data_IF_597082122781
#
_entry.id   IF_597082122781
#
_cell.length_a   1.000
_cell.length_b   1.000
_cell.length_c   1.000
_cell.angle_alpha   90.00
_cell.angle_beta   90.00
_cell.angle_gamma   90.00
#
_symmetry.space_group_name_H-M   'P 1'
#
loop_
_entity.id
_entity.type
_entity.pdbx_description
1 polymer ?
#
# COMPACT_ATOMS: atom_id res chain seq x y z
N UNK A 1 19.16 -3.12 32.89
CA UNK A 1 20.66 -1.89 33.21
C UNK A 1 20.59 -0.66 32.80
N UNK A 2 19.78 0.74 33.45
CA UNK A 2 19.49 1.67 32.40
C UNK A 2 20.90 2.71 32.06
N UNK A 3 20.98 2.64 30.59
CA UNK A 3 22.48 3.55 30.09
C UNK A 3 22.42 4.47 30.83
N UNK A 4 21.39 5.42 31.49
CA UNK A 4 21.37 6.67 31.98
C UNK A 4 21.65 6.86 32.94
N UNK A 5 21.50 5.12 34.24
CA UNK A 5 21.26 5.22 35.40
C UNK A 5 22.59 6.09 36.13
N UNK A 6 23.98 6.22 36.01
CA UNK A 6 24.84 7.07 36.41
C UNK A 6 24.72 7.96 36.94
N UNK A 7 23.82 9.11 36.62
CA UNK A 7 23.94 10.64 37.18
C UNK A 7 22.44 10.42 37.90
N UNK A 8 21.68 9.17 38.35
CA UNK A 8 20.69 9.50 39.14
C UNK A 8 20.95 9.02 40.54
N UNK A 9 20.36 9.53 41.61
CA UNK A 9 20.54 9.23 42.82
C UNK A 9 19.25 7.97 43.41
N UNK A 10 17.99 8.38 42.56
CA UNK A 10 16.76 7.55 43.16
C UNK A 10 16.21 6.82 41.65
N UNK A 11 16.20 5.41 41.83
CA UNK A 11 15.20 4.71 40.71
C UNK A 11 14.15 5.51 40.22
N UNK A 12 13.81 5.25 39.53
CA UNK A 12 12.53 5.87 38.44
C UNK A 12 11.35 5.30 39.31
N UNK A 13 10.78 6.13 39.12
CA UNK A 13 9.21 5.55 40.07
C UNK A 13 8.53 4.59 38.79
N UNK A 14 7.63 3.55 39.48
CA UNK A 14 7.65 2.53 38.86
C UNK A 14 6.50 2.95 37.97
N UNK A 15 5.37 3.86 38.24
CA UNK A 15 4.11 4.54 37.43
C UNK A 15 5.20 5.26 36.37
N UNK A 16 5.99 6.16 36.34
CA UNK A 16 6.55 6.79 35.45
C UNK A 16 7.32 5.92 34.85
N UNK A 17 8.09 4.46 34.94
CA UNK A 17 8.58 4.16 34.16
C UNK A 17 7.48 3.17 33.63
N UNK A 18 7.03 3.07 33.74
CA UNK A 18 5.20 2.35 32.76
C UNK A 18 5.03 3.09 31.67
N UNK A 19 5.05 4.63 31.95
CA UNK A 19 4.41 5.75 30.80
C UNK A 19 5.54 5.66 29.84
N UNK A 20 6.99 5.41 30.38
CA UNK A 20 7.96 5.69 29.32
C UNK A 20 8.54 4.50 28.55
N UNK A 21 8.00 3.68 28.60
CA UNK A 21 8.97 2.10 27.78
C UNK A 21 7.25 2.26 27.00
N UNK A 22 8.21 1.64 25.47
CA UNK A 22 6.57 1.50 24.52
C UNK A 22 7.28 0.03 24.31
N UNK A 23 6.78 -1.17 24.26
CA UNK A 23 7.18 -2.52 23.99
C UNK A 23 6.61 -2.84 22.54
N UNK A 24 6.31 -2.12 21.83
CA UNK A 24 6.37 -1.79 20.40
C UNK A 24 7.77 -1.96 19.14
N UNK A 25 9.00 -1.47 20.03
CA UNK A 25 9.99 -1.24 19.03
C UNK A 25 10.60 -2.44 19.31
N UNK A 26 10.09 -3.45 20.03
CA UNK A 26 10.41 -4.82 20.24
C UNK A 26 10.46 -6.21 18.37
N UNK A 27 9.34 -5.29 17.80
CA UNK A 27 9.56 -5.58 16.29
C UNK A 27 10.43 -4.97 15.57
N UNK A 28 11.69 -4.15 16.30
CA UNK A 28 12.84 -3.75 15.27
C UNK A 28 14.04 -4.48 15.88
N UNK A 29 14.17 -5.71 16.40
CA UNK A 29 15.30 -6.93 17.17
C UNK A 29 16.01 -6.85 16.13
N UNK A 30 15.48 -7.60 14.93
CA UNK A 30 16.23 -8.05 13.79
C UNK A 30 17.06 -7.27 13.19
N UNK A 31 16.52 -5.98 13.13
CA UNK A 31 17.22 -4.68 12.38
C UNK A 31 17.90 -3.72 13.53
N UNK A 32 17.93 -3.78 14.62
CA UNK A 32 18.97 -3.47 15.95
C UNK A 32 20.14 -4.43 15.96
N UNK A 33 20.01 -5.28 15.98
CA UNK A 33 20.88 -6.62 15.51
C UNK A 33 21.70 -5.97 14.54
N UNK A 34 21.15 -6.06 13.25
CA UNK A 34 22.09 -5.67 12.08
C UNK A 34 22.91 -4.60 12.05
N UNK A 35 22.11 -3.27 12.42
CA UNK A 35 22.70 -1.62 12.70
C UNK A 35 23.69 -1.70 13.97
N UNK A 36 24.11 -2.53 14.77
CA UNK A 36 25.02 -3.50 15.83
C UNK A 36 25.83 -3.47 14.73
N UNK A 37 25.77 -4.94 14.18
CA UNK A 37 26.64 -5.49 13.45
C UNK A 37 27.66 -4.35 12.87
N UNK A 38 26.87 -4.02 11.97
CA UNK A 38 27.40 -2.77 11.18
C UNK A 38 28.40 -1.56 11.87
N UNK A 39 27.83 -1.39 13.27
CA UNK A 39 28.10 -0.42 13.72
C UNK A 39 29.69 -0.76 14.72
N UNK A 40 29.36 -2.24 14.69
CA UNK A 40 30.76 -3.14 15.52
C UNK A 40 31.98 -3.21 14.17
N UNK A 41 31.44 -3.37 12.86
CA UNK A 41 32.32 -3.47 12.00
C UNK A 41 32.98 -1.99 11.97
N UNK A 42 32.27 -0.90 11.65
CA UNK A 42 32.82 0.34 11.55
C UNK A 42 33.96 0.47 13.15
N UNK A 43 34.16 0.26 14.25
CA UNK A 43 34.76 0.14 15.19
C UNK A 43 35.59 -0.52 15.02
N UNK A 44 36.00 -1.43 14.82
CA UNK A 44 36.97 -2.27 14.47
C UNK A 44 38.01 -1.98 13.33
N UNK A 45 37.19 -1.40 12.11
CA UNK A 45 38.06 -0.53 11.00
C UNK A 45 38.83 0.69 11.07
N UNK A 46 38.07 1.31 12.16
CA UNK A 46 38.68 2.37 12.32
C UNK A 46 39.47 2.81 13.74
N UNK A 47 39.40 1.32 14.12
CA UNK A 47 40.80 1.03 15.14
C UNK A 47 40.50 1.45 16.61
N UNK A 48 39.25 1.90 16.63
CA UNK A 48 38.41 2.17 17.93
C UNK A 48 38.61 1.22 19.26
N UNK A 49 37.99 -0.04 18.61
CA UNK A 49 38.23 -1.36 19.08
C UNK A 49 39.07 -2.04 18.58
N UNK A 50 39.66 -3.55 19.44
CA UNK A 50 40.39 -4.34 18.43
C UNK A 50 40.30 -5.07 17.91
N UNK A 51 40.81 -5.83 17.03
CA UNK A 51 39.95 -6.96 15.61
C UNK A 51 39.78 -7.94 16.50
N UNK A 52 40.12 -8.76 17.80
CA UNK A 52 39.36 -9.80 18.35
C UNK A 52 38.63 -9.27 19.37
N UNK A 53 38.51 -7.59 19.43
CA UNK A 53 37.09 -7.14 20.75
C UNK A 53 35.78 -7.05 19.11
N UNK A 54 36.44 -6.36 18.03
CA UNK A 54 35.00 -6.80 17.02
C UNK A 54 34.37 -8.11 16.77
N UNK A 55 35.55 -9.02 16.41
CA UNK A 55 35.47 -10.12 16.35
C UNK A 55 34.18 -11.29 17.24
N UNK A 56 35.02 -10.88 18.52
CA UNK A 56 33.81 -11.06 19.61
C UNK A 56 32.55 -10.58 19.98
N UNK A 57 32.29 -9.20 19.55
CA UNK A 57 31.18 -8.79 19.27
C UNK A 57 29.87 -9.03 18.45
N UNK A 58 30.97 -9.17 17.30
CA UNK A 58 29.40 -9.56 15.89
C UNK A 58 29.65 -10.57 16.00
N UNK A 59 30.19 -12.18 16.87
CA UNK A 59 29.96 -13.40 17.23
C UNK A 59 28.98 -13.24 17.94
N UNK A 60 28.94 -12.42 19.23
CA UNK A 60 27.71 -12.77 20.16
C UNK A 60 26.43 -11.71 19.69
N UNK A 61 26.70 -10.92 18.24
CA UNK A 61 25.60 -10.48 17.31
C UNK A 61 24.84 -11.70 16.71
N UNK A 62 25.39 -12.52 16.57
CA UNK A 62 25.02 -13.55 15.45
C UNK A 62 24.68 -14.24 16.59
N UNK A 63 24.51 -14.65 17.42
CA UNK A 63 23.99 -15.68 18.05
C UNK A 63 22.51 -14.68 19.20
N UNK A 64 22.82 -13.41 19.44
CA UNK A 64 21.50 -12.94 19.17
C UNK A 64 20.39 -12.82 18.24
N UNK A 65 21.22 -12.81 17.20
CA UNK A 65 20.24 -12.97 15.67
C UNK A 65 19.17 -14.42 16.05
N UNK A 66 20.23 -15.58 16.20
CA UNK A 66 20.17 -17.12 15.98
C UNK A 66 18.69 -17.30 17.39
N UNK A 67 18.85 -16.51 18.53
CA UNK A 67 17.65 -16.35 19.38
C UNK A 67 16.52 -15.64 19.04
N UNK A 68 16.86 -14.73 18.46
CA UNK A 68 15.45 -13.79 17.79
C UNK A 68 14.76 -14.41 16.64
N UNK A 69 15.57 -15.00 15.92
CA UNK A 69 14.74 -16.31 14.53
C UNK A 69 13.88 -17.25 15.07
N UNK A 70 14.77 -17.93 16.18
CA UNK A 70 14.00 -19.11 16.99
C UNK A 70 13.07 -18.82 18.09
N UNK A 71 13.06 -18.03 18.14
CA UNK A 71 11.90 -16.89 19.54
C UNK A 71 12.40 -17.60 20.79
N UNK A 72 13.81 -17.56 20.99
CA UNK A 72 14.47 -17.93 22.56
C UNK A 72 14.91 -16.96 22.92
N UNK A 73 14.83 -15.77 22.15
CA UNK A 73 15.37 -14.16 22.69
C UNK A 73 14.64 -13.73 24.23
N UNK A 74 14.74 -13.85 25.12
CA UNK A 74 13.87 -13.01 26.00
C UNK A 74 14.05 -12.18 26.59
N UNK A 75 13.07 -10.95 26.21
CA UNK A 75 12.95 -9.30 27.12
C UNK A 75 12.68 -9.76 28.62
N UNK A 76 13.55 -9.09 29.51
CA UNK A 76 13.27 -8.95 30.71
C UNK A 76 12.45 -7.58 30.99
N UNK A 77 12.00 -7.01 32.62
CA UNK A 77 11.67 -6.05 33.10
C UNK A 77 12.07 -5.06 32.95
N UNK A 78 13.76 -5.21 33.34
CA UNK A 78 14.77 -4.50 33.13
C UNK A 78 15.36 -3.81 31.49
N UNK A 79 14.45 -4.45 30.66
CA UNK A 79 15.19 -3.96 29.23
C UNK A 79 14.05 -2.77 28.97
N UNK A 80 14.71 -1.83 28.76
CA UNK A 80 13.87 -0.12 28.92
C UNK A 80 13.14 -0.36 27.04
N UNK A 81 14.04 -0.64 26.15
CA UNK A 81 13.93 -0.61 24.63
C UNK A 81 14.52 -2.05 24.08
N UNK A 82 14.19 -2.08 22.89
CA UNK A 82 14.63 -3.57 22.53
C UNK A 82 16.59 -3.35 22.43
N UNK A 83 17.17 -1.66 22.31
CA UNK A 83 18.46 -1.35 22.19
C UNK A 83 19.18 -2.20 23.58
N UNK A 84 18.24 -1.80 24.62
CA UNK A 84 18.98 -2.17 26.00
C UNK A 84 19.07 -3.79 25.93
N UNK A 85 18.00 -4.06 25.66
CA UNK A 85 17.75 -5.76 25.76
C UNK A 85 18.91 -6.31 24.62
N UNK A 86 18.97 -6.53 23.68
CA UNK A 86 20.49 -6.46 22.86
C UNK A 86 21.69 -6.51 23.68
N UNK A 87 21.68 -5.21 24.16
CA UNK A 87 23.21 -4.57 24.79
C UNK A 87 22.95 -5.60 26.12
N UNK A 88 22.33 -5.81 27.03
CA UNK A 88 22.00 -7.08 27.95
C UNK A 88 22.67 -8.15 27.65
N UNK A 89 22.23 -8.91 26.50
CA UNK A 89 22.41 -9.68 26.40
C UNK A 89 23.54 -10.30 25.24
N UNK A 90 24.03 -8.90 24.61
CA UNK A 90 25.55 -9.22 24.00
C UNK A 90 26.47 -9.07 25.35
N UNK A 91 26.17 -8.22 26.75
CA UNK A 91 27.48 -8.11 27.38
C UNK A 91 27.30 -9.76 28.75
N UNK A 92 25.85 -10.34 28.36
CA UNK A 92 26.15 -11.78 28.89
C UNK A 92 26.94 -12.88 27.88
N UNK A 93 27.01 -12.82 26.90
CA UNK A 93 27.41 -13.70 25.66
C UNK A 93 29.11 -13.46 25.68
N UNK A 94 29.73 -12.07 25.51
CA UNK A 94 30.74 -11.54 25.33
C UNK A 94 31.48 -10.75 26.76
N UNK A 95 31.05 -10.73 27.87
CA UNK A 95 31.09 -9.95 29.09
C UNK A 95 31.78 -8.73 28.62
N UNK A 96 32.73 -7.99 29.71
CA UNK A 96 32.73 -6.45 29.85
C UNK A 96 32.84 -5.93 28.21
N UNK A 97 33.69 -6.91 27.19
CA UNK A 97 33.45 -6.29 25.88
C UNK A 97 32.15 -5.94 25.36
N UNK A 98 31.21 -6.69 25.97
CA UNK A 98 29.71 -6.15 25.19
C UNK A 98 29.95 -5.03 25.83
N UNK A 99 30.03 -4.42 26.68
CA UNK A 99 29.87 -2.83 26.97
C UNK A 99 30.56 -1.58 26.19
N UNK A 100 31.36 -2.16 25.20
CA UNK A 100 31.68 -1.19 24.19
C UNK A 100 30.97 -1.12 23.31
N UNK A 101 30.00 -2.15 23.01
CA UNK A 101 29.14 -1.81 21.67
C UNK A 101 28.29 -0.10 21.59
N UNK A 102 28.45 0.03 22.78
CA UNK A 102 27.70 1.73 22.36
C UNK A 102 28.57 2.62 22.21
N UNK A 103 29.80 2.66 21.96
CA UNK A 103 30.86 3.69 21.82
C UNK A 103 30.61 4.61 20.84
N UNK A 104 30.80 5.38 20.73
CA UNK A 104 30.67 6.34 19.64
C UNK A 104 29.39 6.91 19.03
N UNK A 105 27.95 5.59 19.72
CA UNK A 105 26.59 6.12 19.20
C UNK A 105 25.92 6.31 20.46
N UNK A 106 24.66 6.50 19.77
CA UNK A 106 23.05 7.25 20.23
C UNK A 106 22.09 6.29 20.82
N UNK A 107 21.56 6.32 21.34
CA UNK A 107 19.90 5.87 21.08
C UNK A 107 19.52 6.50 19.75
N UNK A 108 19.83 7.90 19.52
CA UNK A 108 19.15 8.63 18.76
C UNK A 108 19.30 8.40 17.39
N UNK A 109 20.58 8.27 16.96
CA UNK A 109 21.13 7.73 15.63
C UNK A 109 20.66 5.84 15.08
N UNK A 110 20.67 5.49 16.33
CA UNK A 110 20.50 3.97 16.23
C UNK A 110 18.75 3.65 16.11
N UNK A 111 17.87 4.49 16.47
CA UNK A 111 16.34 4.33 16.95
C UNK A 111 16.46 4.67 14.84
N UNK A 112 16.53 5.59 14.84
CA UNK A 112 16.45 6.33 13.53
C UNK A 112 17.49 5.26 12.08
N UNK A 113 17.93 4.66 12.01
CA UNK A 113 18.50 3.44 11.67
C UNK A 113 17.53 2.33 11.68
N UNK A 114 17.08 1.68 12.80
CA UNK A 114 16.32 0.38 12.89
C UNK A 114 14.64 1.21 12.30
N UNK A 115 14.51 2.11 12.19
CA UNK A 115 13.02 2.25 11.55
C UNK A 115 13.66 2.58 10.52
N UNK A 116 14.78 2.91 9.66
CA UNK A 116 14.78 3.02 8.25
C UNK A 116 14.79 1.37 7.93
N UNK A 117 15.55 0.85 8.35
CA UNK A 117 16.07 -0.73 8.10
C UNK A 117 14.88 -1.47 7.88
N UNK A 118 14.30 -1.20 8.96
CA UNK A 118 12.47 -1.57 9.02
C UNK A 118 11.39 -0.90 8.23
N UNK A 119 11.66 -0.12 7.46
CA UNK A 119 10.55 0.21 6.39
C UNK A 119 11.43 -0.22 5.40
N UNK A 120 12.16 -0.20 5.12
CA UNK A 120 13.26 -0.86 3.52
C UNK A 120 12.77 -2.16 3.46
N UNK A 121 12.58 -3.06 4.20
CA UNK A 121 12.38 -4.06 4.49
C UNK A 121 10.47 -4.33 4.40
N UNK A 122 9.65 -3.78 4.90
CA UNK A 122 8.25 -3.62 4.91
C UNK A 122 8.05 -3.01 3.48
N UNK A 123 8.87 -1.85 2.95
CA UNK A 123 8.57 -1.62 1.56
C UNK A 123 9.15 -2.61 0.57
N UNK A 124 9.79 -3.10 0.68
CA UNK A 124 10.01 -4.54 -0.28
C UNK A 124 9.02 -5.21 -0.36
N UNK A 125 8.28 -5.67 0.85
CA UNK A 125 7.23 -6.87 0.92
C UNK A 125 5.80 -6.47 0.36
N UNK A 126 5.66 -4.71 0.60
CA UNK A 126 4.55 -4.19 0.10
C UNK A 126 4.21 -4.13 -1.42
N UNK A 127 5.27 -3.95 -2.22
CA UNK A 127 6.26 -4.00 -3.33
C UNK A 127 5.99 -5.05 -3.89
N UNK A 128 6.00 -6.27 -3.56
CA UNK A 128 5.71 -7.69 -3.82
C UNK A 128 4.13 -7.87 -3.72
N UNK A 129 3.53 -7.65 -2.91
CA UNK A 129 1.92 -8.19 -2.39
C UNK A 129 1.34 -7.05 -3.27
N UNK A 130 1.68 -5.86 -4.11
CA UNK A 130 0.81 -5.14 -4.63
C UNK A 130 1.11 -5.01 -6.00
N UNK A 131 2.37 -6.46 -5.82
CA UNK A 131 2.75 -6.94 -7.45
C UNK A 131 1.69 -7.78 -7.75
N UNK A 132 1.17 -9.16 -6.78
CA UNK A 132 0.39 -9.99 -6.69
C UNK A 132 -0.87 -9.34 -6.79
N UNK A 133 -1.38 -8.48 -6.04
CA UNK A 133 -3.15 -8.45 -6.27
C UNK A 133 -2.89 -7.57 -7.80
N UNK A 134 -2.06 -6.80 -8.23
CA UNK A 134 -2.17 -6.38 -9.42
C UNK A 134 -2.33 -7.55 -10.42
N UNK A 135 -1.56 -8.55 -10.38
CA UNK A 135 -1.63 -9.89 -11.14
C UNK A 135 -2.67 -10.59 -11.12
N UNK A 136 -3.01 -10.25 -9.97
CA UNK A 136 -4.70 -11.46 -9.33
C UNK A 136 -5.92 -10.92 -10.27
N UNK A 137 -5.78 -9.25 -10.26
CA UNK A 137 -6.93 -8.40 -11.12
C UNK A 137 -6.50 -8.57 -12.86
N UNK A 138 -5.50 -8.78 -12.90
CA UNK A 138 -4.96 -9.30 -14.23
C UNK A 138 -5.32 -10.27 -15.05
N UNK A 139 -5.36 -11.36 -14.26
CA UNK A 139 -5.83 -12.92 -14.65
C UNK A 139 -7.27 -12.67 -15.09
N UNK A 140 -8.28 -12.29 -13.61
CA UNK A 140 -9.32 -12.22 -13.63
C UNK A 140 -9.66 -11.13 -14.87
N UNK A 141 -9.28 -10.23 -14.89
CA UNK A 141 -9.48 -9.39 -16.47
C UNK A 141 -9.14 -9.31 -17.69
N UNK A 142 -8.26 -10.72 -17.94
CA UNK A 142 -8.40 -11.29 -19.00
C UNK A 142 -9.54 -12.27 -19.62
N UNK A 143 -9.50 -12.85 -17.77
CA UNK A 143 -10.74 -14.19 -18.60
C UNK A 143 -12.02 -13.57 -18.51
N UNK A 144 -12.46 -12.43 -18.30
CA UNK A 144 -13.25 -11.45 -18.51
C UNK A 144 -13.14 -10.06 -19.42
N UNK A 145 -12.34 -10.43 -20.21
CA UNK A 145 -11.81 -9.81 -21.52
C UNK A 145 -12.71 -9.24 -22.42
N UNK A 146 -13.82 -10.06 -22.94
CA UNK A 146 -15.23 -9.60 -23.63
C UNK A 146 -16.24 -9.50 -22.92
N UNK A 147 -16.48 -9.82 -21.47
CA UNK A 147 -17.45 -10.09 -20.80
C UNK A 147 -18.09 -8.32 -20.55
N UNK A 148 -19.51 -8.16 -21.10
CA UNK A 148 -19.79 -6.63 -21.02
C UNK A 148 -20.41 -6.51 -19.93
N UNK A 149 -20.14 -5.48 -19.05
CA UNK A 149 -20.52 -4.50 -18.20
C UNK A 149 -20.99 -3.43 -18.45
N UNK A 150 -22.38 -2.71 -17.91
CA UNK A 150 -22.07 -1.03 -17.57
C UNK A 150 -21.24 -0.58 -17.08
N UNK A 151 -20.28 0.36 -17.27
CA UNK A 151 -19.62 1.88 -16.46
C UNK A 151 -20.99 2.44 -15.63
N UNK A 152 -20.25 2.85 -14.46
CA UNK A 152 -21.24 3.97 -13.74
C UNK A 152 -20.26 5.38 -13.78
N UNK A 153 -21.14 6.03 -13.71
CA UNK A 153 -21.28 7.37 -13.37
C UNK A 153 -22.34 7.67 -12.66
N UNK A 154 -22.03 8.20 -11.03
CA UNK A 154 -22.70 8.83 -10.03
C UNK A 154 -23.74 7.48 -9.94
N UNK A 155 -22.94 6.15 -9.80
CA UNK A 155 -24.13 5.33 -9.81
C UNK A 155 -25.28 4.72 -10.41
N UNK A 156 -25.28 5.77 -11.65
CA UNK A 156 -26.04 5.23 -13.46
C UNK A 156 -25.18 4.81 -14.45
N UNK A 157 -26.04 3.75 -15.05
CA UNK A 157 -25.46 3.05 -15.89
C UNK A 157 -24.90 4.04 -17.50
N UNK A 158 -23.94 4.24 -17.78
CA UNK A 158 -23.04 5.61 -18.24
C UNK A 158 -22.64 4.53 -20.15
N UNK A 159 -22.17 3.91 -19.92
CA UNK A 159 -21.67 3.33 -21.21
C UNK A 159 -21.37 1.53 -21.05
N UNK A 160 -20.83 0.99 -21.93
CA UNK A 160 -20.84 -0.14 -21.89
C UNK A 160 -19.00 -0.78 -22.14
N UNK A 161 -18.49 -1.47 -21.38
CA UNK A 161 -17.14 -1.81 -21.12
C UNK A 161 -16.64 -3.10 -20.72
N UNK A 162 -16.01 -3.52 -21.50
CA UNK A 162 -15.45 -5.16 -20.49
C UNK A 162 -15.30 -5.55 -19.04
N UNK A 163 -15.55 -5.88 -17.97
CA UNK A 163 -16.01 -6.31 -16.96
C UNK A 163 -13.60 -6.35 -16.65
N UNK A 164 -13.26 -6.61 -17.78
CA UNK A 164 -11.65 -6.76 -17.26
C UNK A 164 -11.07 -5.29 -17.40
N UNK A 165 -11.98 -4.20 -18.26
CA UNK A 165 -11.55 -3.12 -18.48
C UNK A 165 -11.66 -2.35 -17.15
N UNK A 166 -12.30 -2.78 -16.40
CA UNK A 166 -12.73 -2.00 -15.15
C UNK A 166 -11.90 -3.08 -13.89
N UNK A 167 -11.71 -4.28 -14.06
CA UNK A 167 -10.72 -4.77 -13.41
C UNK A 167 -9.54 -3.93 -13.61
N UNK A 168 -8.97 -3.96 -14.52
CA UNK A 168 -7.54 -3.53 -15.15
C UNK A 168 -7.49 -1.66 -14.28
N UNK A 169 -8.53 -1.07 -14.05
CA UNK A 169 -8.32 0.54 -13.62
C UNK A 169 -7.98 0.38 -11.78
N UNK A 170 -8.30 -0.92 -11.52
CA UNK A 170 -7.93 -0.83 -9.95
C UNK A 170 -6.70 -2.21 -9.62
N UNK A 171 -5.96 -2.42 -10.92
CA UNK A 171 -4.97 -2.69 -11.30
C UNK A 171 -3.44 -1.72 -11.45
N UNK A 172 -4.05 -0.97 -11.82
CA UNK A 172 -2.60 0.48 -12.71
C UNK A 172 -3.16 1.35 -11.39
N UNK A 173 -4.12 1.45 -10.32
CA UNK A 173 -4.07 1.96 -9.05
C UNK A 173 -2.94 1.37 -8.23
N UNK A 174 -2.53 -0.11 -8.25
CA UNK A 174 -2.00 -1.13 -7.31
C UNK A 174 -0.39 -0.58 -7.96
N UNK A 175 -0.54 -0.57 -9.11
CA UNK A 175 0.80 -0.64 -10.13
C UNK A 175 1.49 0.97 -9.91
N UNK A 176 0.61 1.96 -9.57
CA UNK A 176 1.03 3.32 -8.83
C UNK A 176 1.29 3.69 -7.13
N UNK A 177 0.78 2.58 -6.42
CA UNK A 177 1.16 2.35 -5.15
C UNK A 177 2.50 2.06 -4.88
N UNK A 178 2.34 0.54 -5.70
CA UNK A 178 3.84 0.06 -6.01
C UNK A 178 4.79 0.97 -6.14
N UNK A 179 4.37 2.03 -7.24
CA UNK A 179 5.59 2.73 -8.01
C UNK A 179 6.04 3.98 -6.68
N UNK A 180 5.32 3.82 -5.56
CA UNK A 180 5.42 4.82 -4.55
C UNK A 180 6.37 4.37 -3.29
N UNK A 181 6.43 3.35 -3.14
CA UNK A 181 7.09 2.16 -2.57
C UNK A 181 8.28 1.84 -3.09
N UNK A 182 8.85 2.01 -4.81
CA UNK A 182 9.86 2.10 -5.36
C UNK A 182 10.83 3.39 -4.82
N UNK A 183 10.08 4.27 -5.40
CA UNK A 183 10.45 6.00 -5.01
C UNK A 183 11.40 6.40 -3.42
N UNK A 184 10.53 5.70 -2.53
CA UNK A 184 10.34 5.64 -1.32
C UNK A 184 11.87 4.83 -1.07
N UNK A 185 12.06 3.92 -1.44
CA UNK A 185 13.47 2.95 -1.20
C UNK A 185 14.58 3.55 -1.47
N UNK A 186 14.54 4.45 -2.40
CA UNK A 186 15.50 5.35 -2.64
C UNK A 186 15.73 6.36 -1.77
N UNK A 187 15.05 7.16 -1.17
CA UNK A 187 14.96 7.99 0.23
C UNK A 187 15.84 7.24 1.29
N UNK A 188 15.07 5.78 1.35
CA UNK A 188 15.10 4.97 2.67
C UNK A 188 16.33 4.24 2.43
N UNK A 189 17.36 4.98 1.71
CA UNK A 189 18.68 3.87 1.59
C UNK A 189 20.05 4.63 2.29
N UNK A 190 19.78 6.06 2.53
CA UNK A 190 20.70 6.74 3.72
C UNK A 190 20.53 6.58 4.99
N UNK A 191 21.83 6.24 5.04
CA UNK A 191 22.06 5.59 6.36
C UNK A 191 22.52 6.55 7.88
N UNK A 192 21.60 6.83 9.01
CA UNK A 192 21.95 8.15 9.88
C UNK A 192 22.91 7.25 10.88
N UNK A 193 23.05 6.21 10.79
CA UNK A 193 24.63 5.92 11.73
C UNK A 193 26.02 6.51 11.72
N UNK A 194 26.20 6.94 13.25
CA UNK A 194 26.81 8.31 13.02
C UNK A 194 27.20 9.58 13.47
N UNK A 195 25.68 9.94 13.25
CA UNK A 195 25.32 11.04 14.00
C UNK A 195 24.94 11.15 14.90
N UNK A 196 25.30 10.02 16.12
CA UNK A 196 25.38 10.24 17.76
C UNK A 196 24.09 10.71 18.08
N UNK A 197 24.01 11.54 19.09
CA UNK A 197 22.98 11.93 19.54
C UNK A 197 22.57 13.32 19.20
N UNK A 198 23.35 14.22 18.35
CA UNK A 198 23.25 15.46 17.33
C UNK A 198 23.73 16.23 16.57
N UNK A 199 25.09 15.55 17.27
CA UNK A 199 26.05 16.69 16.71
C UNK A 199 27.52 15.79 16.12
N UNK A 200 27.01 14.75 16.03
CA UNK A 200 28.00 13.70 15.46
C UNK A 200 28.88 13.04 16.38
N UNK A 201 29.61 12.40 16.49
CA UNK A 201 31.14 11.33 16.92
C UNK A 201 32.40 12.64 17.52
N UNK A 202 32.52 12.49 18.11
CA UNK A 202 34.32 13.10 18.19
C UNK A 202 35.73 12.09 17.64
N UNK A 203 34.80 10.95 17.75
CA UNK A 203 35.64 9.77 17.43
C UNK A 203 35.76 9.23 15.96
N UNK A 204 36.96 9.15 15.79
CA UNK A 204 37.16 8.62 14.04
C UNK A 204 36.31 8.00 13.68
N UNK A 205 34.99 8.26 13.47
CA UNK A 205 34.02 7.15 12.99
C UNK A 205 34.06 7.33 11.09
N UNK A 206 33.60 6.30 10.80
CA UNK A 206 33.38 6.33 8.83
C UNK A 206 32.09 5.89 8.94
N UNK A 207 30.92 6.72 8.93
CA UNK A 207 29.41 6.33 8.77
C UNK A 207 29.18 5.14 7.27
N UNK A 208 30.36 5.54 5.84
CA UNK A 208 30.34 4.75 4.83
C UNK A 208 30.50 3.22 4.70
N UNK A 209 31.61 2.79 6.07
CA UNK A 209 31.69 1.60 6.22
C UNK A 209 30.42 0.87 6.81
N UNK A 210 29.84 1.65 7.87
CA UNK A 210 28.28 1.36 8.45
C UNK A 210 27.15 1.28 7.12
N UNK A 211 27.34 2.45 6.36
CA UNK A 211 26.26 2.41 5.32
C UNK A 211 26.50 0.63 4.52
N UNK A 212 27.76 0.96 3.89
CA UNK A 212 28.24 -0.46 2.73
C UNK A 212 27.94 -1.37 3.26
N UNK A 213 28.19 -1.74 4.87
CA UNK A 213 27.54 -3.10 5.65
C UNK A 213 26.45 -3.42 5.28
N UNK A 214 25.34 -2.32 5.54
CA UNK A 214 23.74 -3.02 5.61
C UNK A 214 23.41 -2.44 4.33
N UNK A 215 23.83 -2.58 2.95
CA UNK A 215 23.52 -2.18 1.79
C UNK A 215 22.93 -0.96 1.44
N UNK A 216 23.18 -0.17 2.10
CA UNK A 216 22.90 0.98 2.12
C UNK A 216 23.57 2.55 0.96
N UNK A 217 23.11 3.19 0.25
CA UNK A 217 23.57 3.44 -0.82
C UNK A 217 24.51 4.74 -0.31
N UNK A 218 23.82 5.39 0.95
CA UNK A 218 25.16 6.67 0.75
C UNK A 218 24.50 7.15 3.15
N UNK A 219 24.92 8.13 3.10
CA UNK A 219 25.14 8.38 4.47
C UNK A 219 24.40 10.28 4.82
N UNK A 220 23.86 10.20 6.06
CA UNK A 220 23.62 11.71 6.60
C UNK A 220 24.55 12.62 6.10
N UNK A 221 23.78 13.56 5.35
CA UNK A 221 24.47 14.62 5.10
C UNK A 221 24.62 15.80 6.52
N UNK A 222 23.73 15.65 7.35
CA UNK A 222 23.54 16.62 8.34
C UNK A 222 23.04 15.89 10.61
N UNK A 223 23.87 15.63 11.06
CA UNK A 223 23.55 15.00 12.33
C UNK A 223 22.38 15.59 12.93
N UNK A 224 22.10 16.05 12.70
CA UNK A 224 20.60 17.15 13.27
C UNK A 224 19.40 16.71 13.03
N UNK A 225 19.87 16.72 11.26
CA UNK A 225 18.46 16.20 10.44
C UNK A 225 17.97 14.83 10.59
N UNK A 226 19.48 13.94 10.98
CA UNK A 226 19.24 12.06 10.54
C UNK A 226 18.62 12.07 12.03
N UNK A 227 19.14 12.65 12.94
CA UNK A 227 18.26 11.53 14.42
C UNK A 227 17.04 12.54 14.55
N UNK A 228 16.65 13.74 14.13
CA UNK A 228 15.36 14.70 14.74
C UNK A 228 14.54 14.57 13.40
N UNK A 229 14.88 13.70 12.08
CA UNK A 229 13.84 13.90 11.01
C UNK A 229 12.55 12.50 11.21
N UNK A 230 11.96 12.65 10.57
CA UNK A 230 10.26 11.05 10.69
C UNK A 230 9.42 11.67 9.20
N UNK A 231 10.14 12.29 8.54
CA UNK A 231 9.83 13.02 6.78
C UNK A 231 9.33 11.35 6.15
N UNK A 232 10.87 10.33 6.11
CA UNK A 232 10.58 9.11 5.51
C UNK A 232 9.41 7.92 6.27
N UNK A 233 9.55 7.96 7.37
CA UNK A 233 7.69 7.70 8.17
C UNK A 233 6.99 7.94 7.79
N UNK A 234 6.65 9.29 7.82
CA UNK A 234 5.29 10.28 7.13
C UNK A 234 4.91 9.50 5.64
N UNK A 235 5.99 9.23 5.20
CA UNK A 235 6.38 9.29 3.68
C UNK A 235 5.62 7.62 3.28
N UNK A 236 6.21 7.04 4.26
CA UNK A 236 5.75 5.58 4.35
C UNK A 236 4.34 5.23 5.15
N UNK A 237 4.00 5.72 5.67
CA UNK A 237 2.51 5.74 6.18
C UNK A 237 1.39 6.71 5.02
N UNK A 238 1.91 7.38 4.33
CA UNK A 238 0.91 7.66 3.11
C UNK A 238 0.75 6.97 2.28
N UNK A 239 2.24 6.29 1.77
CA UNK A 239 2.27 5.49 0.64
C UNK A 239 1.24 4.06 0.96
N UNK A 240 1.24 3.68 2.38
CA UNK A 240 0.11 2.74 2.72
C UNK A 240 -1.37 3.08 2.85
N UNK A 241 -1.50 4.59 3.06
CA UNK A 241 -2.81 5.01 3.36
C UNK A 241 -3.95 5.14 2.38
N UNK A 242 -2.67 5.84 1.12
CA UNK A 242 -3.03 5.67 -0.48
C UNK A 242 -3.67 4.78 -1.24
N UNK A 243 -2.98 3.51 -0.72
CA UNK A 243 -2.92 2.20 -1.14
C UNK A 243 -4.18 1.61 -0.62
N UNK A 244 -4.39 1.71 1.14
CA UNK A 244 -6.16 1.77 1.45
C UNK A 244 -6.95 2.19 0.65
N UNK A 245 -6.52 3.19 0.27
CA UNK A 245 -7.88 4.63 -0.26
C UNK A 245 -7.96 3.76 -1.23
N UNK A 246 -7.45 3.26 -1.76
CA UNK A 246 -7.30 2.51 -3.61
C UNK A 246 -8.19 1.49 -3.04
N UNK A 247 -7.68 0.61 -2.35
CA UNK A 247 -8.78 -0.64 -1.81
C UNK A 247 -10.06 -0.33 -1.21
N UNK A 248 -10.32 0.57 -0.59
CA UNK A 248 -11.85 1.09 -0.09
C UNK A 248 -12.68 1.19 -1.19
N UNK A 249 -12.25 1.90 -2.27
CA UNK A 249 -12.85 1.75 -3.18
C UNK A 249 -13.25 0.63 -3.93
N UNK A 250 -12.27 -0.16 -4.48
CA UNK A 250 -12.60 -1.69 -4.96
C UNK A 250 -13.53 -1.84 -4.04
N UNK A 251 -13.23 -1.78 -2.47
CA UNK A 251 -14.40 -2.81 -1.76
C UNK A 251 -15.72 -2.51 -1.56
N UNK A 252 -15.76 -1.34 -2.10
CA UNK A 252 -16.70 -0.66 -2.15
C UNK A 252 -18.01 -1.52 -3.65
N UNK A 253 -17.23 -1.36 -4.20
CA UNK A 253 -17.50 -2.20 -5.57
C UNK A 253 -18.28 -3.34 -5.46
N UNK A 254 -17.31 -4.13 -4.73
CA UNK A 254 -17.25 -5.96 -4.14
C UNK A 254 -18.46 -5.95 -3.11
N UNK A 255 -18.58 -4.93 -2.36
CA UNK A 255 -19.97 -4.87 -1.91
C UNK A 255 -21.01 -4.54 -2.46
N UNK A 256 -21.28 -3.87 -3.24
CA UNK A 256 -22.67 -3.60 -3.88
C UNK A 256 -22.60 -4.76 -4.98
N UNK A 257 -21.84 -5.40 -5.91
CA UNK A 257 -21.88 -6.23 -6.48
C UNK A 257 -21.93 -7.32 -6.26
N UNK A 258 -21.75 -7.79 -4.95
CA UNK A 258 -22.41 -8.93 -4.13
C UNK A 258 -24.00 -8.52 -3.69
N UNK A 259 -24.50 -7.38 -3.35
CA UNK A 259 -26.01 -7.67 -3.74
C UNK A 259 -26.97 -7.97 -4.25
N UNK A 260 -28.40 -8.45 -3.61
CA UNK A 260 -29.29 -9.23 -4.43
C UNK A 260 -29.77 -8.37 -5.99
N UNK A 261 -29.50 -6.76 -5.84
CA UNK A 261 -29.45 -5.81 -6.90
C UNK A 261 -28.50 -5.72 -7.77
N UNK A 262 -27.74 -5.91 -7.27
CA UNK A 262 -26.69 -5.92 -8.50
C UNK A 262 -26.21 -7.63 -9.49
N UNK A 263 -25.91 -8.63 -8.02
CA UNK A 263 -25.66 -10.17 -8.77
C UNK A 263 -24.72 -10.19 -9.55
N UNK A 264 -23.49 -9.21 -9.68
CA UNK A 264 -22.59 -9.07 -10.20
C UNK A 264 -21.56 -10.27 -9.79
N UNK A 265 -21.24 -10.73 -8.68
CA UNK A 265 -20.18 -11.74 -7.93
C UNK A 265 -20.76 -12.53 -6.83
N UNK A 266 -20.52 -13.72 -7.16
CA UNK A 266 -20.44 -14.66 -5.95
C UNK A 266 -19.24 -14.77 -5.73
N UNK A 267 -18.91 -14.91 -4.15
CA UNK A 267 -18.00 -15.35 -3.51
C UNK A 267 -17.38 -16.57 -3.11
N UNK A 268 -16.47 -17.31 -2.83
CA UNK A 268 -16.31 -18.78 -2.44
C UNK A 268 -16.79 -18.42 -0.74
N UNK A 269 -16.91 -19.51 -0.34
CA UNK A 269 -18.07 -19.77 1.10
C UNK A 269 -16.44 -19.48 2.08
N UNK A 270 -15.78 -20.12 1.72
CA UNK A 270 -14.19 -19.99 3.21
C UNK A 270 -13.58 -18.38 2.83
N UNK A 271 -14.37 -17.31 1.86
CA UNK A 271 -13.87 -16.21 1.67
C UNK A 271 -14.97 -14.77 2.53
N UNK A 272 -16.01 -15.72 3.02
CA UNK A 272 -17.69 -14.85 3.00
C UNK A 272 -17.82 -15.24 4.62
N UNK A 273 -18.76 -14.64 4.94
CA UNK A 273 -19.65 -15.40 6.65
C UNK A 273 -20.84 -15.55 6.24
N UNK A 274 -21.51 -16.16 6.65
CA UNK A 274 -23.01 -16.58 6.51
C UNK A 274 -23.74 -15.85 7.78
N UNK A 275 -25.27 -15.67 7.74
CA UNK A 275 -25.88 -15.39 8.58
C UNK A 275 -26.38 -16.73 9.42
N UNK A 276 -26.24 -16.61 10.78
CA UNK A 276 -27.23 -17.71 11.36
C UNK A 276 -28.57 -17.95 11.76
N UNK A 277 -29.58 -16.95 11.06
CA UNK A 277 -30.78 -16.75 10.66
C UNK A 277 -31.24 -16.98 9.42
N UNK A 278 -30.35 -16.31 8.37
CA UNK A 278 -30.60 -16.40 7.30
C UNK A 278 -29.43 -17.12 6.19
N UNK A 279 -29.88 -18.37 5.73
CA UNK A 279 -28.77 -19.11 4.82
C UNK A 279 -28.70 -19.00 3.72
N UNK A 280 -29.32 -18.12 3.17
CA UNK A 280 -29.35 -17.49 1.56
C UNK A 280 -28.29 -16.32 1.34
N UNK A 281 -27.99 -15.73 3.14
CA UNK A 281 -26.97 -14.46 2.87
C UNK A 281 -25.40 -14.76 2.86
N UNK A 282 -24.44 -14.70 1.88
CA UNK A 282 -23.36 -14.25 2.07
C UNK A 282 -23.46 -12.58 2.12
N UNK A 283 -22.03 -12.71 3.56
CA UNK A 283 -21.62 -11.01 3.50
C UNK A 283 -20.60 -10.95 3.47
N UNK A 284 -19.82 -9.64 2.24
CA UNK A 284 -18.86 -9.60 1.96
C UNK A 284 -17.70 -9.19 2.66
N UNK A 285 -17.62 -9.61 3.85
CA UNK A 285 -16.92 -9.21 5.43
C UNK A 285 -15.81 -8.58 4.82
N UNK A 286 -14.29 -9.37 4.47
CA UNK A 286 -13.40 -8.51 3.68
C UNK A 286 -13.71 -7.41 3.24
N UNK A 287 -14.68 -6.99 2.62
CA UNK A 287 -14.51 -6.14 1.86
C UNK A 287 -15.03 -4.97 2.60
N UNK A 288 -15.75 -5.48 3.48
CA UNK A 288 -16.69 -4.07 4.31
C UNK A 288 -15.16 -3.91 5.36
N UNK A 289 -14.57 -4.41 5.96
CA UNK A 289 -13.19 -4.39 6.64
C UNK A 289 -12.24 -3.74 6.17
N UNK A 290 -12.25 -4.29 4.92
CA UNK A 290 -10.82 -3.46 4.21
C UNK A 290 -11.56 -2.02 4.56
N UNK A 291 -12.12 -1.29 3.61
CA UNK A 291 -13.37 -0.37 3.80
C UNK A 291 -13.15 0.35 5.16
N UNK A 292 -13.41 -0.10 5.95
CA UNK A 292 -13.64 0.05 7.31
C UNK A 292 -11.96 0.59 7.68
N UNK A 293 -11.24 -0.40 7.70
CA UNK A 293 -9.53 -0.26 7.93
C UNK A 293 -9.07 0.86 7.16
N UNK A 294 -9.61 1.28 6.31
CA UNK A 294 -8.97 2.42 5.79
C UNK A 294 -8.73 3.44 6.74
N UNK A 295 -10.05 3.84 7.21
CA UNK A 295 -10.47 5.29 8.10
C UNK A 295 -9.01 5.31 8.92
N UNK A 296 -8.55 4.10 10.02
CA UNK A 296 -7.40 3.54 10.24
C UNK A 296 -6.28 4.35 10.18
N UNK A 297 -5.82 3.63 8.89
CA UNK A 297 -4.58 4.36 8.15
C UNK A 297 -4.77 5.85 8.13
N UNK A 298 -5.74 6.48 7.64
CA UNK A 298 -6.19 7.82 7.52
C UNK A 298 -5.87 8.44 8.84
N UNK A 299 -6.33 7.94 9.90
CA UNK A 299 -5.86 8.17 11.25
C UNK A 299 -4.44 8.45 11.84
N UNK A 300 -3.83 7.53 11.13
CA UNK A 300 -2.07 6.93 11.77
C UNK A 300 -1.34 8.06 10.57
N UNK A 301 -1.67 8.26 9.23
CA UNK A 301 -1.13 9.33 9.01
C UNK A 301 -1.27 10.88 9.44
N UNK A 302 -2.89 11.18 10.06
CA UNK A 302 -2.93 12.38 10.92
C UNK A 302 -2.00 12.11 11.93
N UNK A 303 -1.92 11.34 12.41
CA UNK A 303 -1.26 11.20 13.95
C UNK A 303 0.05 11.58 13.52
N UNK A 304 1.04 10.80 12.76
CA UNK A 304 2.44 10.88 12.24
C UNK A 304 2.43 12.27 12.02
N UNK A 305 1.46 13.41 11.01
CA UNK A 305 2.04 14.72 10.63
C UNK A 305 1.77 15.23 11.74
N UNK A 306 0.67 15.03 12.75
CA UNK A 306 0.80 16.05 14.11
C UNK A 306 1.48 15.71 15.10
N UNK A 307 2.28 14.41 15.40
CA UNK A 307 3.31 14.53 15.79
C UNK A 307 4.69 15.31 15.18
N UNK A 308 5.24 15.30 14.10
CA UNK A 308 6.12 16.42 14.15
C UNK A 308 5.88 17.81 13.64
N UNK A 309 5.19 18.18 13.76
CA UNK A 309 4.76 19.34 13.76
C UNK A 309 4.99 20.10 14.63
N UNK A 310 6.00 21.10 14.70
CA UNK A 310 6.62 22.45 15.54
C UNK A 310 7.16 21.70 16.32
N UNK A 311 8.21 20.21 16.32
CA UNK A 311 8.98 19.63 17.18
C UNK A 311 10.10 20.95 16.82
N UNK A 312 10.63 21.07 18.12
CA UNK A 312 12.16 21.41 17.85
C UNK A 312 13.23 20.68 17.47
N UNK A 313 14.38 21.02 17.26
CA UNK A 313 15.54 20.57 16.68
C UNK A 313 15.98 19.71 17.88
N UNK A 314 16.54 18.57 18.18
CA UNK A 314 17.22 17.55 17.41
C UNK A 314 15.93 16.41 17.63
N UNK A 315 16.74 15.63 18.23
CA UNK A 315 15.59 14.59 19.16
C UNK A 315 14.95 14.84 20.03
N UNK A 316 13.45 14.21 19.98
CA UNK A 316 12.09 14.29 21.34
C UNK A 316 11.57 13.65 21.33
N UNK A 317 11.20 13.03 22.89
CA UNK A 317 11.13 12.00 23.31
C UNK A 317 9.52 11.60 22.48
N UNK A 318 8.65 12.38 21.68
CA UNK A 318 7.57 12.50 21.30
C UNK A 318 7.90 11.25 19.64
N UNK A 319 9.44 11.57 19.54
CA UNK A 319 9.41 10.71 18.38
C UNK A 319 8.95 9.16 18.66
N UNK A 320 8.98 9.03 20.41
CA UNK A 320 8.69 6.83 20.30
C UNK A 320 7.69 7.16 19.56
N UNK A 321 6.21 7.82 19.18
CA UNK A 321 5.03 8.09 19.44
C UNK A 321 5.17 7.53 18.29
N UNK A 322 5.97 7.58 16.99
CA UNK A 322 5.58 6.97 15.47
C UNK A 322 5.42 5.35 15.24
N UNK A 323 6.00 4.29 15.96
CA UNK A 323 6.52 2.86 15.55
C UNK A 323 5.27 2.48 15.98
N UNK A 324 4.20 2.65 16.89
CA UNK A 324 2.92 1.74 17.40
C UNK A 324 2.29 1.77 15.58
N UNK A 325 1.96 3.75 15.40
CA UNK A 325 1.70 3.96 14.39
C UNK A 325 2.16 3.23 12.75
N UNK A 326 3.15 3.07 12.54
CA UNK A 326 3.81 2.66 11.36
C UNK A 326 3.59 1.32 11.12
N UNK A 327 3.29 0.68 12.38
CA UNK A 327 3.58 -0.76 12.49
C UNK A 327 1.95 -1.33 12.42
N UNK A 328 1.15 -0.43 12.87
CA UNK A 328 -0.50 -0.88 12.57
C UNK A 328 -0.82 -0.78 11.05
N UNK A 329 -0.18 0.57 10.65
CA UNK A 329 -0.66 1.01 8.74
C UNK A 329 -0.27 -0.08 8.29
N UNK A 330 1.30 -0.45 8.04
CA UNK A 330 1.90 -1.88 7.69
C UNK A 330 1.21 -2.76 7.75
N UNK A 331 0.79 -3.39 8.67
CA UNK A 331 -0.45 -4.75 9.04
C UNK A 331 -1.43 -4.78 8.70
N UNK A 332 -2.11 -3.84 8.41
CA UNK A 332 -3.58 -3.18 7.84
C UNK A 332 -3.09 -3.42 6.40
N UNK A 333 -2.61 -2.98 5.91
CA UNK A 333 -2.04 -3.15 4.10
C UNK A 333 -1.81 -4.70 4.02
N UNK A 334 -0.93 -5.13 4.39
CA UNK A 334 -0.44 -6.51 4.42
C UNK A 334 -2.23 -7.60 4.17
N UNK A 335 -3.10 -7.24 5.98
CA UNK A 335 -3.60 -7.93 5.87
C UNK A 335 -5.12 -7.68 5.03
N UNK A 336 -5.01 -6.20 4.19
CA UNK A 336 -5.99 -6.11 3.30
C UNK A 336 -5.65 -6.82 1.75
N UNK A 337 -4.42 -6.53 1.74
CA UNK A 337 -3.75 -7.41 0.34
C UNK A 337 -4.12 -8.74 0.17
N UNK A 338 -3.85 -9.37 1.18
CA UNK A 338 -3.90 -10.82 1.12
C UNK A 338 -5.59 -11.26 1.01
N UNK A 339 -6.39 -10.62 2.20
CA UNK A 339 -7.87 -11.02 2.35
C UNK A 339 -8.33 -10.57 0.91
N UNK A 340 -8.31 -9.50 -0.13
CA UNK A 340 -8.70 -9.19 -1.01
C UNK A 340 -8.46 -9.63 -1.81
N UNK A 341 -7.20 -10.20 -2.23
CA UNK A 341 -6.46 -10.98 -3.27
C UNK A 341 -6.86 -12.67 -2.83
N UNK A 342 -7.12 -13.11 -1.86
CA UNK A 342 -8.03 -14.35 -1.79
C UNK A 342 -9.35 -13.98 -2.05
N UNK A 343 -9.88 -13.24 -1.87
CA UNK A 343 -11.60 -13.03 -1.98
C UNK A 343 -11.53 -12.89 -3.60
N UNK A 344 -10.83 -11.99 -4.16
CA UNK A 344 -11.25 -11.89 -5.67
C UNK A 344 -10.78 -13.24 -6.17
N UNK A 345 -9.44 -14.04 -6.15
CA UNK A 345 -9.05 -14.98 -6.96
C UNK A 345 -10.35 -16.51 -6.71
N UNK A 346 -11.18 -16.63 -5.67
CA UNK A 346 -12.14 -17.46 -5.17
C UNK A 346 -13.81 -17.07 -5.54
N UNK A 347 -13.65 -15.75 -6.59
CA UNK A 347 -14.89 -14.65 -6.98
C UNK A 347 -15.46 -15.51 -8.20
N UNK A 348 -16.88 -16.02 -8.79
CA UNK A 348 -17.33 -15.97 -9.69
C UNK A 348 -18.02 -14.42 -10.16
N UNK A 349 -17.37 -14.32 -11.69
CA UNK A 349 -18.31 -13.18 -11.77
C UNK A 349 -19.60 -13.28 -12.72
N UNK A 350 -20.72 -12.85 -12.94
CA UNK A 350 -21.74 -13.26 -13.78
C UNK A 350 -22.95 -12.15 -14.33
N UNK A 351 -22.02 -10.93 -14.37
CA UNK A 351 -22.65 -9.53 -14.41
C UNK A 351 -24.09 -9.72 -15.71
N UNK A 352 -24.97 -9.13 -14.97
CA UNK A 352 -26.14 -8.97 -16.12
C UNK A 352 -25.75 -8.24 -17.13
N UNK A 353 -26.66 -8.69 -18.19
CA UNK A 353 -26.48 -7.59 -19.95
C UNK A 353 -26.67 -6.03 -19.24
N UNK A 354 -25.35 -5.22 -19.89
CA UNK A 354 -26.18 -3.59 -19.98
C UNK A 354 -27.43 -3.79 -20.62
N UNK A 355 -27.88 -2.41 -19.87
CA UNK A 355 -29.04 -1.71 -20.05
C UNK A 355 -28.99 -1.35 -21.98
N UNK A 356 -29.50 -1.35 -22.79
CA UNK A 356 -29.51 -1.06 -24.26
C UNK A 356 -29.02 0.52 -24.16
N UNK A 357 -29.75 1.30 -23.12
CA UNK A 357 -29.15 2.87 -23.02
C UNK A 357 -27.83 2.89 -22.89
N UNK A 358 -27.21 1.97 -22.79
CA UNK A 358 -25.78 2.35 -22.55
C UNK A 358 -25.16 2.97 -24.13
N UNK A 359 -25.67 2.45 -25.33
CA UNK A 359 -25.13 2.63 -26.51
C UNK A 359 -25.87 4.04 -26.83
N UNK A 360 -26.58 4.69 -26.51
CA UNK A 360 -26.93 6.12 -26.88
C UNK A 360 -26.05 7.05 -27.53
N UNK A 361 -24.89 7.37 -26.68
CA UNK A 361 -23.69 8.32 -27.32
C UNK A 361 -23.33 7.96 -28.45
N UNK A 362 -23.15 6.63 -28.69
CA UNK A 362 -22.58 5.99 -29.92
C UNK A 362 -23.59 6.68 -31.26
N UNK A 363 -24.78 6.81 -31.19
CA UNK A 363 -26.02 7.29 -31.88
C UNK A 363 -25.23 8.58 -32.71
N UNK A 364 -25.07 9.41 -31.31
CA UNK A 364 -24.66 11.02 -31.36
C UNK A 364 -23.12 11.05 -32.15
N UNK A 365 -22.21 10.10 -31.69
CA UNK A 365 -21.20 9.79 -32.20
C UNK A 365 -21.30 9.88 -34.02
N UNK A 366 -22.08 8.87 -34.60
CA UNK A 366 -22.35 8.32 -36.07
C UNK A 366 -23.41 10.00 -36.53
N UNK A 367 -23.57 10.68 -35.87
CA UNK A 367 -24.32 12.07 -36.40
C UNK A 367 -22.87 12.82 -36.84
N UNK A 368 -22.00 12.88 -35.39
CA UNK A 368 -20.95 13.81 -35.70
C UNK A 368 -20.00 13.29 -36.87
N UNK A 369 -19.62 11.77 -36.89
CA UNK A 369 -18.94 11.23 -37.91
C UNK A 369 -19.52 11.76 -39.36
N UNK A 370 -20.61 12.21 -39.07
CA UNK A 370 -21.19 12.79 -40.62
C UNK A 370 -21.16 14.14 -40.93
N UNK A 371 -20.55 15.00 -39.98
CA UNK A 371 -20.37 16.35 -39.95
C UNK A 371 -21.80 17.05 -39.34
N UNK A 372 -22.44 16.55 -38.39
CA UNK A 372 -22.99 17.29 -37.10
C UNK A 372 -22.40 17.87 -36.38
N UNK A 373 -22.70 18.56 -36.02
CA UNK A 373 -22.22 19.34 -34.55
C UNK A 373 -22.55 18.79 -33.66
N UNK A 374 -22.34 18.28 -32.48
CA UNK A 374 -21.86 17.50 -31.42
C UNK A 374 -23.42 17.78 -30.66
N UNK A 375 -23.76 19.08 -30.26
CA UNK A 375 -24.69 19.43 -30.01
C UNK A 375 -25.87 19.63 -30.38
N UNK A 376 -25.75 19.31 -31.61
CA UNK A 376 -27.08 19.27 -32.69
C UNK A 376 -27.40 17.84 -32.63
N UNK A 377 -26.50 16.72 -32.72
CA UNK A 377 -26.53 15.29 -32.55
C UNK A 377 -26.66 14.81 -31.26
N UNK A 378 -26.65 15.58 -30.11
CA UNK A 378 -26.98 15.24 -29.14
C UNK A 378 -28.72 15.64 -29.01
N UNK A 379 -28.75 16.72 -28.94
CA UNK A 379 -30.22 16.89 -28.75
C UNK A 379 -30.98 16.01 -29.86
N UNK A 380 -31.01 15.85 -31.55
CA UNK A 380 -31.54 14.48 -31.98
C UNK A 380 -31.71 13.44 -31.11
N UNK A 381 -30.77 12.71 -30.56
CA UNK A 381 -30.58 11.81 -29.92
C UNK A 381 -31.30 11.52 -28.43
N UNK A 382 -31.00 12.78 -27.87
CA UNK A 382 -31.94 13.14 -26.62
C UNK A 382 -33.54 13.41 -26.94
N UNK A 383 -33.77 14.22 -27.90
CA UNK A 383 -35.70 13.83 -28.56
C UNK A 383 -36.08 12.35 -28.48
N UNK A 384 -35.19 11.63 -29.61
CA UNK A 384 -35.36 10.41 -29.58
C UNK A 384 -35.48 9.25 -27.85
N UNK A 385 -34.78 9.42 -27.89
CA UNK A 385 -34.76 8.75 -25.91
C UNK A 385 -35.62 9.25 -25.34
N UNK A 386 -36.31 10.71 -25.03
CA UNK A 386 -37.20 11.31 -24.64
C UNK A 386 -38.62 10.06 -25.39
N UNK A 387 -38.64 10.23 -26.03
CA UNK A 387 -39.86 9.80 -27.01
C UNK A 387 -40.32 8.42 -26.22
N UNK A 388 -39.24 7.35 -26.50
CA UNK A 388 -38.93 6.18 -25.92
C UNK A 388 -38.91 5.74 -24.63
N UNK A 389 -38.36 7.07 -23.71
CA UNK A 389 -39.09 6.80 -22.35
C UNK A 389 -40.60 7.11 -21.93
N UNK A 390 -40.93 8.18 -22.89
CA UNK A 390 -42.25 8.79 -22.31
C UNK A 390 -43.42 7.16 -23.05
N UNK A 391 -43.02 6.43 -23.89
CA UNK A 391 -43.62 4.96 -24.62
C UNK A 391 -43.47 3.96 -23.56
N UNK A 392 -42.50 3.92 -22.78
CA UNK A 392 -42.17 2.80 -22.08
C UNK A 392 -41.32 1.70 -22.70
N UNK A 393 -40.52 2.30 -23.63
CA UNK A 393 -39.74 1.30 -24.72
C UNK A 393 -38.59 1.93 -24.43
N UNK A 394 -37.46 0.74 -24.49
CA UNK A 394 -36.03 0.70 -25.02
C UNK A 394 -35.48 1.40 -26.03
N UNK A 395 -33.88 1.56 -25.75
CA UNK A 395 -33.14 1.86 -27.21
C UNK A 395 -33.46 0.73 -28.01
N UNK A 396 -33.14 -0.47 -27.57
CA UNK A 396 -32.97 -1.96 -27.93
C UNK A 396 -34.46 -2.21 -28.92
N UNK A 397 -36.01 -1.26 -28.74
CA UNK A 397 -37.35 -1.20 -28.99
C UNK A 397 -37.59 -0.49 -30.73
N UNK A 398 -36.25 0.39 -30.80
CA UNK A 398 -36.45 1.77 -31.76
C UNK A 398 -36.18 0.79 -33.39
N UNK A 399 -36.76 1.34 -33.91
CA UNK A 399 -37.54 0.88 -35.32
C UNK A 399 -36.35 1.63 -36.39
N UNK A 400 -36.01 1.07 -37.18
CA UNK A 400 -35.02 2.29 -38.88
C UNK A 400 -36.05 2.94 -39.17
N UNK A 401 -37.38 3.39 -38.97
CA UNK A 401 -38.33 4.70 -39.52
C UNK A 401 -38.28 5.37 -38.25
N UNK A 402 -38.50 5.19 -36.78
CA UNK A 402 -37.69 6.13 -36.30
C UNK A 402 -36.53 6.79 -35.66
N UNK A 403 -35.36 5.93 -35.83
CA UNK A 403 -34.10 6.06 -35.93
C UNK A 403 -33.93 7.31 -37.34
N UNK A 404 -34.03 6.80 -38.63
CA UNK A 404 -34.34 7.79 -39.77
C UNK A 404 -34.89 9.02 -39.80
N UNK A 405 -36.34 8.85 -38.69
CA UNK A 405 -36.97 10.03 -38.54
C UNK A 405 -36.48 11.12 -37.57
N UNK A 406 -35.28 10.72 -36.68
CA UNK A 406 -34.37 11.08 -35.60
C UNK A 406 -33.85 12.57 -36.00
N UNK A 407 -33.24 11.82 -37.41
CA UNK A 407 -31.99 13.23 -38.13
C UNK A 407 -31.92 12.72 -39.72
N UNK A 408 -31.65 13.39 -40.34
CA UNK A 408 -32.13 13.19 -41.89
C UNK A 408 -30.62 12.87 -41.91
N UNK A 409 -29.40 12.61 -40.99
CA UNK A 409 -28.11 12.23 -41.28
C UNK A 409 -28.16 10.64 -40.79
N UNK A 410 -29.53 10.06 -40.35
CA UNK A 410 -29.02 8.76 -39.87
C UNK A 410 -29.21 7.85 -41.40
N UNK A 411 -28.86 6.54 -41.37
CA UNK A 411 -29.20 5.64 -42.46
C UNK A 411 -29.80 4.40 -41.82
N UNK A 412 -30.12 3.38 -42.34
CA UNK A 412 -30.82 2.06 -42.01
C UNK A 412 -30.51 1.16 -41.05
N UNK A 413 -28.89 1.13 -41.72
CA UNK A 413 -27.95 0.36 -40.75
C UNK A 413 -27.61 0.96 -39.46
N UNK A 414 -27.86 2.31 -39.37
CA UNK A 414 -26.95 3.00 -38.16
C UNK A 414 -27.97 2.09 -36.82
N UNK A 415 -28.45 1.51 -37.13
CA UNK A 415 -30.10 0.53 -36.07
C UNK A 415 -28.63 -0.14 -35.21
N UNK A 416 -27.51 -0.67 -35.83
CA UNK A 416 -26.67 -1.79 -35.40
C UNK A 416 -26.22 -1.46 -34.04
N UNK A 417 -25.76 0.45 -34.07
CA UNK A 417 -25.09 -0.10 -33.05
C UNK A 417 -25.41 0.86 -31.57
N UNK A 418 -26.94 0.31 -32.26
CA UNK A 418 -28.15 0.37 -30.70
C UNK A 418 -27.64 -0.86 -29.72
N UNK A 419 -27.00 -1.94 -30.50
CA UNK A 419 -26.06 -3.19 -29.28
C UNK A 419 -25.02 -2.75 -28.82
N UNK A 420 -25.37 -3.14 -27.19
CA UNK A 420 -24.31 -2.53 -26.11
C UNK A 420 -22.82 -3.27 -26.84
N UNK A 421 -22.55 -4.60 -27.58
CA UNK A 421 -21.81 -5.31 -27.79
C UNK A 421 -21.09 -4.80 -28.67
N UNK A 422 -21.56 -4.21 -30.31
CA UNK A 422 -21.13 -3.64 -31.23
C UNK A 422 -20.49 -2.10 -30.32
N UNK A 423 -21.03 -1.20 -29.59
CA UNK A 423 -21.07 -0.40 -28.77
C UNK A 423 -19.23 -0.25 -27.75
N UNK A 424 -19.43 -1.24 -27.52
CA UNK A 424 -18.10 -1.73 -26.62
C UNK A 424 -17.00 -2.38 -27.33
N UNK A 425 -16.93 -2.95 -28.72
CA UNK A 425 -16.07 -2.98 -29.58
C UNK A 425 -15.19 -2.00 -30.43
N UNK A 426 -16.26 -1.07 -30.10
CA UNK A 426 -15.95 0.49 -31.27
C UNK A 426 -15.49 1.68 -30.00
N UNK A 427 -15.03 0.86 -28.83
CA UNK A 427 -14.12 2.18 -28.24
C UNK A 427 -12.90 1.84 -28.02
N UNK A 428 -12.11 2.01 -28.93
CA UNK A 428 -10.71 1.89 -29.88
C UNK A 428 -9.99 2.65 -29.04
N UNK A 429 -10.01 3.63 -28.86
CA UNK A 429 -9.19 4.96 -28.30
C UNK A 429 -7.88 4.47 -27.50
N UNK A 430 -6.92 4.84 -27.24
CA UNK A 430 -6.31 4.39 -25.93
C UNK A 430 -6.48 4.62 -24.50
N UNK A 431 -6.31 3.31 -24.38
CA UNK A 431 -6.86 2.90 -22.69
C UNK A 431 -8.51 2.85 -22.74
N UNK A 432 -8.95 3.04 -23.90
CA UNK A 432 -10.48 3.03 -24.28
C UNK A 432 -11.19 1.36 -23.47
N UNK A 433 -12.33 1.22 -23.79
CA UNK A 433 -13.39 0.08 -23.44
C UNK A 433 -13.47 -0.60 -24.05
N UNK A 434 -12.30 -0.94 -24.64
CA UNK A 434 -12.56 -2.23 -25.94
C UNK A 434 -11.81 -3.49 -25.50
N UNK A 435 -12.26 -5.00 -25.75
CA UNK A 435 -11.60 -6.02 -25.80
C UNK A 435 -9.90 -5.74 -26.02
N UNK A 436 -9.88 -5.20 -27.36
CA UNK A 436 -8.30 -5.15 -27.79
C UNK A 436 -7.56 -4.09 -26.85
N UNK A 437 -8.63 -2.80 -26.37
CA UNK A 437 -7.72 -1.84 -25.68
C UNK A 437 -7.15 -2.88 -23.78
N UNK A 438 -8.20 -4.04 -23.63
CA UNK A 438 -7.87 -4.68 -22.18
C UNK A 438 -6.42 -5.68 -22.43
N UNK A 439 -6.43 -6.33 -23.71
CA UNK A 439 -5.60 -6.90 -23.90
C UNK A 439 -4.28 -6.04 -24.57
N UNK A 440 -4.14 -4.90 -24.94
CA UNK A 440 -3.08 -4.15 -25.01
C UNK A 440 -2.69 -3.45 -23.70
N UNK A 441 -3.64 -3.38 -22.38
CA UNK A 441 -3.33 -2.85 -21.47
C UNK A 441 -2.81 -3.99 -20.30
N UNK A 442 -3.30 -5.28 -20.64
CA UNK A 442 -2.54 -6.33 -19.70
C UNK A 442 -1.32 -6.61 -20.31
N UNK A 443 -1.01 -6.81 -21.31
CA UNK A 443 0.24 -6.67 -22.23
C UNK A 443 1.50 -5.92 -21.37
N UNK A 444 0.92 -5.10 -20.97
CA UNK A 444 1.96 -3.40 -20.90
C UNK A 444 1.98 -3.26 -19.04
N UNK A 445 0.98 -4.27 -18.61
CA UNK A 445 1.14 -4.32 -17.11
C UNK A 445 1.89 -5.79 -16.95
N UNK A 446 1.77 -6.78 -17.41
CA UNK A 446 3.09 -7.96 -17.61
C UNK A 446 4.26 -7.49 -17.49
N UNK A 447 4.36 -6.39 -18.25
CA UNK A 447 5.62 -6.20 -18.60
C UNK A 447 6.03 -5.36 -17.85
N UNK A 448 5.14 -4.32 -16.98
CA UNK A 448 5.94 -3.46 -15.98
C UNK A 448 5.94 -3.96 -14.36
N UNK A 449 5.15 -5.33 -14.59
CA UNK A 449 5.17 -6.39 -13.55
C UNK A 449 6.53 -7.37 -13.08
N UNK A 450 7.00 -7.63 -14.36
CA UNK A 450 7.79 -8.91 -14.72
C UNK A 450 7.55 -9.91 -14.72
N UNK A 451 5.99 -10.26 -15.26
CA UNK A 451 5.69 -11.07 -15.68
C UNK A 451 5.95 -11.53 -17.44
#
# INVERSE_FOLDING_TARGET
MTLWGGRFAEKPDDGLWAYTVDHSDRRLLLDDIAGSAAHVTMLGETGIITVDESEALRSGLVQIEEEAVEGTFEFTEGDEDVHSAVERRLVELVGEVGAKLHTGRSRNDQIALDIRLHLRRMASLRIAELSKFALTLAGIAEDHAETPVASYTHLQQAQVVPLGHHLLAYAWMAVRDRSRFFDLLVRLSESPLGASASGGSSLPLDPEVAASALGMEGTFDNSLDAVGSRDLVAEYVFCATQAMVNLSRLSEELILWATSEFSWVTFADRHTTGSSALPQKKNPDMAELARGRSAEAIGAMTTILTLQKALPLAYNRDLQGDKTQVFRVDDLLSGTLIALTAMLDGAEFHPPAPSSWTSALDLAEILVRRGVPFRHAHGAVGELVGRLVESGHELADVTVDELTAAHDAFRPEDIESIDPLASMQARSSPGGGSPQSVHTQLTRLRELLGD
#
